data_IF_175444038693
#
_entry.id   IF_175444038693
#
_cell.length_a   1.000
_cell.length_b   1.000
_cell.length_c   1.000
_cell.angle_alpha   90.00
_cell.angle_beta   90.00
_cell.angle_gamma   90.00
#
_symmetry.space_group_name_H-M   'P 1'
#
loop_
_entity.id
_entity.type
_entity.pdbx_description
1 polymer ?
#
# COMPACT_ATOMS: atom_id res chain seq x y z
N UNK A 1 -12.91 13.31 -7.66
CA UNK A 1 -13.54 12.42 -7.39
C UNK A 1 -14.51 11.89 -7.97
N UNK A 2 -15.17 12.37 -8.89
CA UNK A 2 -16.09 11.39 -10.07
C UNK A 2 -15.04 10.22 -10.75
N UNK A 3 -13.76 10.88 -11.28
CA UNK A 3 -12.76 9.63 -11.05
C UNK A 3 -12.63 8.79 -10.22
N UNK A 4 -12.06 9.09 -9.45
CA UNK A 4 -11.93 7.99 -8.29
C UNK A 4 -12.92 7.24 -8.38
N UNK A 5 -14.21 7.61 -7.96
CA UNK A 5 -15.12 6.31 -8.08
C UNK A 5 -15.35 5.86 -8.88
N UNK A 6 -15.56 6.16 -10.25
CA UNK A 6 -15.44 5.70 -11.55
C UNK A 6 -14.58 4.35 -11.71
N UNK A 7 -13.07 4.91 -11.30
CA UNK A 7 -11.98 4.11 -11.48
C UNK A 7 -12.42 3.14 -10.60
N UNK A 8 -12.69 2.92 -9.55
CA UNK A 8 -12.60 2.02 -8.37
C UNK A 8 -13.71 0.87 -8.71
N UNK A 9 -14.75 1.51 -9.43
CA UNK A 9 -16.08 0.75 -9.92
C UNK A 9 -15.34 -0.29 -10.72
N UNK A 10 -14.34 0.48 -11.95
CA UNK A 10 -13.99 -0.09 -13.11
C UNK A 10 -12.73 -0.90 -12.72
N UNK A 11 -11.99 -1.03 -11.81
CA UNK A 11 -11.37 -1.93 -11.33
C UNK A 11 -11.81 -2.78 -10.51
N UNK A 12 -13.19 -2.76 -9.73
CA UNK A 12 -13.43 -3.55 -9.45
C UNK A 12 -14.73 -5.34 -10.42
N UNK A 13 -14.56 -4.17 -11.24
CA UNK A 13 -15.67 -4.85 -12.55
C UNK A 13 -14.55 -5.66 -13.44
N UNK A 14 -13.54 -5.33 -13.52
CA UNK A 14 -12.36 -5.81 -13.97
C UNK A 14 -11.58 -7.16 -13.28
N UNK A 15 -11.38 -6.63 -12.20
CA UNK A 15 -10.97 -7.67 -11.03
C UNK A 15 -11.79 -8.91 -11.14
N UNK A 16 -13.55 -8.73 -11.07
CA UNK A 16 -14.24 -9.41 -11.15
C UNK A 16 -14.35 -10.17 -12.59
N UNK A 17 -14.21 -10.10 -13.18
CA UNK A 17 -13.99 -10.16 -14.96
C UNK A 17 -12.48 -11.14 -14.88
N UNK A 18 -11.22 -10.64 -14.44
CA UNK A 18 -10.71 -11.50 -14.70
C UNK A 18 -10.97 -13.00 -13.79
N UNK A 19 -11.24 -12.75 -12.34
CA UNK A 19 -11.76 -13.96 -11.23
C UNK A 19 -12.45 -14.90 -12.14
N UNK A 20 -13.36 -14.54 -12.65
CA UNK A 20 -14.47 -15.71 -13.84
C UNK A 20 -13.52 -16.37 -14.72
N UNK A 21 -12.81 -15.18 -15.38
CA UNK A 21 -11.87 -16.19 -16.62
C UNK A 21 -10.92 -17.13 -16.13
N UNK A 22 -10.43 -16.78 -14.77
CA UNK A 22 -9.41 -17.94 -14.17
C UNK A 22 -10.12 -19.12 -13.85
N UNK A 23 -11.08 -19.04 -13.79
CA UNK A 23 -12.47 -20.06 -13.05
C UNK A 23 -12.27 -21.36 -14.55
N UNK A 24 -12.08 -20.60 -16.04
CA UNK A 24 -12.10 -21.32 -17.24
C UNK A 24 -11.11 -21.40 -17.38
N UNK A 25 -9.76 -21.69 -17.26
CA UNK A 25 -8.37 -21.87 -16.72
C UNK A 25 -8.01 -23.39 -16.13
N UNK A 26 -7.86 -24.37 -16.55
CA UNK A 26 -7.84 -25.59 -16.07
C UNK A 26 -6.43 -25.48 -15.25
N UNK A 27 -6.51 -26.18 -13.99
CA UNK A 27 -5.07 -26.30 -13.35
C UNK A 27 -4.18 -27.12 -13.83
N UNK A 28 -2.85 -27.08 -13.97
CA UNK A 28 -1.84 -27.86 -14.26
C UNK A 28 -0.86 -28.21 -13.19
N UNK A 29 -0.67 -29.45 -13.41
CA UNK A 29 0.41 -29.51 -12.21
C UNK A 29 2.11 -29.68 -13.16
N UNK A 30 2.88 -28.76 -12.28
CA UNK A 30 4.19 -28.81 -12.65
C UNK A 30 4.89 -30.01 -12.29
N UNK A 31 6.26 -30.68 -12.76
CA UNK A 31 7.11 -31.43 -12.73
C UNK A 31 7.55 -31.92 -11.38
N UNK A 32 7.95 -30.81 -10.56
CA UNK A 32 7.89 -30.70 -9.11
C UNK A 32 6.82 -31.00 -7.97
N UNK A 33 5.65 -31.12 -8.45
CA UNK A 33 4.16 -31.37 -7.82
C UNK A 33 3.64 -30.18 -7.13
N UNK A 34 4.24 -29.26 -7.92
CA UNK A 34 3.35 -27.56 -7.72
C UNK A 34 2.32 -27.32 -8.42
N UNK A 35 1.27 -26.88 -8.28
CA UNK A 35 0.05 -26.47 -8.94
C UNK A 35 0.21 -25.08 -9.60
N UNK A 36 1.30 -23.96 -9.41
CA UNK A 36 1.52 -22.75 -9.86
C UNK A 36 1.33 -23.31 -11.38
N UNK A 37 0.64 -22.42 -12.03
CA UNK A 37 0.36 -22.26 -13.18
C UNK A 37 0.03 -20.68 -13.60
N UNK A 38 -0.47 -20.95 -14.93
CA UNK A 38 -1.37 -19.65 -15.50
C UNK A 38 -2.48 -19.51 -14.78
N UNK A 39 -3.41 -20.67 -14.52
CA UNK A 39 -4.45 -20.26 -13.53
C UNK A 39 -4.04 -19.92 -12.14
N UNK A 40 -3.30 -19.89 -11.70
CA UNK A 40 -2.84 -19.39 -10.19
C UNK A 40 -2.24 -17.61 -10.71
N UNK A 41 -1.82 -17.76 -11.78
CA UNK A 41 -1.12 -16.47 -11.90
C UNK A 41 -2.62 -15.24 -12.46
N UNK A 42 -3.13 -15.95 -13.38
CA UNK A 42 -4.87 -14.87 -13.30
C UNK A 42 -5.34 -14.44 -12.15
N UNK A 43 -5.31 -16.06 -11.29
CA UNK A 43 -6.47 -15.58 -10.31
C UNK A 43 -5.64 -14.99 -9.34
N UNK A 44 -4.50 -14.99 -8.99
CA UNK A 44 -3.55 -13.41 -8.52
C UNK A 44 -4.04 -12.43 -8.76
N UNK A 45 -3.63 -12.04 -10.35
CA UNK A 45 -3.87 -10.46 -10.35
C UNK A 45 -5.13 -10.28 -10.12
N UNK A 46 -6.40 -10.93 -10.63
CA UNK A 46 -7.82 -11.00 -10.12
C UNK A 46 -7.93 -10.28 -8.64
N UNK A 47 -7.29 -11.33 -7.92
CA UNK A 47 -7.72 -11.35 -6.76
C UNK A 47 -7.17 -9.66 -6.19
N UNK A 48 -5.53 -9.31 -6.38
CA UNK A 48 -4.82 -7.83 -6.25
C UNK A 48 -5.76 -7.00 -7.05
N UNK A 49 -6.35 -6.92 -8.16
CA UNK A 49 -6.82 -5.80 -8.64
C UNK A 49 -8.16 -5.09 -8.02
N UNK A 50 -8.94 -6.82 -7.16
CA UNK A 50 -9.71 -6.92 -6.85
C UNK A 50 -9.20 -5.68 -5.36
N UNK A 51 -8.41 -6.02 -4.21
CA UNK A 51 -7.86 -5.84 -3.29
C UNK A 51 -7.83 -4.28 -3.62
N UNK A 52 -7.22 -3.74 -4.60
CA UNK A 52 -7.19 -2.63 -4.78
C UNK A 52 -8.19 -1.58 -4.77
N UNK A 53 -9.42 -2.28 -5.70
CA UNK A 53 -10.46 -2.05 -5.58
C UNK A 53 -11.38 -1.48 -4.43
N UNK A 54 -11.12 -2.42 -3.26
CA UNK A 54 -11.71 -2.37 -2.13
C UNK A 54 -10.84 -1.64 -0.93
N UNK A 55 -9.89 -1.59 -1.27
CA UNK A 55 -8.67 -0.88 -0.68
C UNK A 55 -9.10 1.13 -1.02
N UNK A 56 -8.96 1.09 -2.52
CA UNK A 56 -9.30 2.86 -2.51
C UNK A 56 -10.80 2.54 -2.26
N UNK A 57 -12.01 1.99 -1.97
CA UNK A 57 -13.00 2.01 -1.61
C UNK A 57 -13.55 2.26 -0.65
N UNK A 58 -12.85 1.40 0.10
CA UNK A 58 -12.57 1.77 2.02
C UNK A 58 -11.43 3.06 2.32
N UNK A 59 -10.37 3.52 1.56
CA UNK A 59 -9.91 5.11 1.98
C UNK A 59 -11.17 5.92 0.93
N UNK A 60 -12.24 6.05 0.61
CA UNK A 60 -13.71 7.00 0.20
C UNK A 60 -14.21 6.85 1.14
N UNK A 61 -14.60 6.14 2.13
CA UNK A 61 -15.27 5.78 3.15
C UNK A 61 -15.24 6.03 4.54
N UNK A 62 -13.41 5.95 4.82
CA UNK A 62 -12.62 5.94 5.90
C UNK A 62 -12.87 7.62 6.17
N UNK A 63 -12.21 8.14 5.08
CA UNK A 63 -12.63 9.77 4.55
C UNK A 63 -13.86 11.09 4.71
N UNK A 64 -14.68 10.08 5.35
CA UNK A 64 -16.32 10.63 5.58
C UNK A 64 -16.03 11.58 4.54
N UNK A 65 -16.46 11.51 3.03
CA UNK A 65 -16.35 12.82 2.19
C UNK A 65 -17.86 12.68 2.17
N UNK A 66 -18.26 13.19 3.43
CA UNK A 66 -19.98 13.98 3.44
C UNK A 66 -19.93 15.50 2.82
N UNK A 67 -18.84 15.87 2.59
CA UNK A 67 -18.64 17.21 1.03
C UNK A 67 -17.50 16.44 0.30
N UNK A 68 -18.18 17.03 -1.03
CA UNK A 68 -17.33 16.31 -1.85
C UNK A 68 -16.02 17.59 -2.10
N UNK A 69 -15.37 17.19 -1.23
CA UNK A 69 -14.23 18.64 -1.37
C UNK A 69 -13.36 17.76 -2.73
N UNK A 70 -12.93 19.03 -3.01
CA UNK A 70 -11.69 18.89 -4.03
C UNK A 70 -10.71 18.64 -3.70
N UNK A 71 -9.50 17.64 -4.74
CA UNK A 71 -8.63 16.85 -4.15
C UNK A 71 -7.59 17.71 -3.68
N UNK A 72 -7.93 19.15 -3.73
CA UNK A 72 -6.96 20.06 -2.91
C UNK A 72 -7.05 20.47 -1.75
N UNK A 73 -8.43 19.79 -1.45
CA UNK A 73 -9.26 20.44 -0.09
C UNK A 73 -8.98 19.00 0.89
N UNK A 74 -8.12 18.03 0.56
CA UNK A 74 -8.05 16.49 1.33
C UNK A 74 -6.82 17.03 2.66
N UNK A 75 -7.45 17.03 3.49
CA UNK A 75 -6.33 17.27 4.81
C UNK A 75 -5.79 15.71 5.01
N UNK A 76 -4.27 16.16 5.28
CA UNK A 76 -3.54 15.06 6.01
C UNK A 76 -4.20 14.92 7.70
N UNK A 77 -4.28 13.70 8.45
CA UNK A 77 -4.81 13.60 9.58
C UNK A 77 -3.56 14.18 10.57
N UNK A 78 -3.74 14.10 12.16
CA UNK A 78 -3.15 14.32 12.79
C UNK A 78 -1.65 13.69 13.29
N UNK A 79 -0.47 14.31 13.02
CA UNK A 79 0.42 13.36 13.74
C UNK A 79 0.61 12.09 14.27
N UNK A 80 -0.65 11.84 15.50
CA UNK A 80 -0.78 10.86 16.17
C UNK A 80 -1.57 9.64 15.05
N UNK A 81 -2.14 10.21 14.64
CA UNK A 81 -3.03 9.38 13.36
C UNK A 81 -2.03 8.82 11.99
N UNK A 82 -1.31 9.63 11.92
CA UNK A 82 0.06 9.31 10.93
C UNK A 82 0.52 8.27 11.33
N UNK A 83 1.14 8.41 12.75
CA UNK A 83 1.83 7.53 13.42
C UNK A 83 0.93 5.78 14.25
N UNK A 84 -0.28 6.11 14.23
CA UNK A 84 -1.15 4.92 13.96
C UNK A 84 -1.41 4.69 12.68
N UNK A 85 -1.45 4.98 11.73
CA UNK A 85 -1.90 4.52 10.42
C UNK A 85 0.00 3.95 9.63
N UNK A 86 0.67 4.03 10.28
CA UNK A 86 2.05 3.54 9.86
C UNK A 86 2.35 2.05 10.35
N UNK A 87 2.25 2.21 11.81
CA UNK A 87 2.29 0.59 12.25
C UNK A 87 0.96 -0.15 12.42
N UNK A 88 0.07 0.60 12.18
CA UNK A 88 -1.21 -0.28 11.91
C UNK A 88 -0.78 -0.99 10.11
N UNK A 89 -0.21 -0.31 8.94
CA UNK A 89 0.47 -0.98 8.13
C UNK A 89 1.37 -2.33 7.92
N UNK A 90 2.09 -1.96 8.76
CA UNK A 90 3.36 -2.85 9.44
C UNK A 90 2.49 -3.86 9.98
N UNK A 91 1.68 -3.63 11.02
CA UNK A 91 0.75 -5.00 11.43
C UNK A 91 -0.32 -5.82 10.41
N UNK A 92 -0.88 -4.90 9.79
CA UNK A 92 -1.73 -5.56 8.36
C UNK A 92 -0.41 -6.32 7.53
N UNK A 93 0.44 -5.72 7.56
CA UNK A 93 1.81 -6.30 6.10
C UNK A 93 2.25 -7.34 7.01
N UNK A 94 2.04 -7.70 8.02
CA UNK A 94 3.06 -9.14 8.84
C UNK A 94 1.51 -10.27 8.79
N UNK A 95 0.55 -9.49 9.16
CA UNK A 95 -0.45 -10.88 9.21
C UNK A 95 -1.13 -10.86 7.87
N UNK A 96 -0.51 -10.16 6.86
CA UNK A 96 -1.30 -10.31 5.23
C UNK A 96 0.37 -11.37 4.76
N UNK A 97 1.29 -11.45 4.85
CA UNK A 97 2.69 -12.10 4.74
C UNK A 97 2.33 -13.71 5.08
N UNK A 98 1.51 -13.65 6.59
CA UNK A 98 1.38 -15.03 6.81
C UNK A 98 0.34 -15.56 6.21
N UNK A 99 -0.80 -15.16 6.07
CA UNK A 99 -1.81 -15.44 5.39
C UNK A 99 -1.69 -15.60 3.94
N UNK A 100 -1.02 -14.75 3.29
CA UNK A 100 -0.67 -14.73 1.88
C UNK A 100 0.27 -16.19 0.77
N UNK A 101 1.11 -16.43 2.14
CA UNK A 101 1.93 -17.20 2.39
C UNK A 101 1.32 -19.18 2.24
N UNK A 102 0.33 -19.06 3.13
CA UNK A 102 -0.46 -19.80 3.94
C UNK A 102 -1.31 -20.57 2.66
N UNK A 103 -2.16 -19.09 1.91
CA UNK A 103 -3.68 -19.43 0.84
C UNK A 103 -2.02 -20.15 -0.05
N UNK A 104 -1.06 -19.87 -0.52
CA UNK A 104 -0.49 -20.48 -1.67
C UNK A 104 0.10 -21.43 -1.24
N UNK A 105 0.32 -21.83 -0.21
CA UNK A 105 0.76 -23.45 0.43
C UNK A 105 -0.25 -24.37 0.27
N UNK A 106 -1.92 -23.70 0.56
CA UNK A 106 -3.15 -24.93 0.75
C UNK A 106 -3.24 -24.72 -0.90
N UNK A 107 -3.07 -23.70 -1.67
CA UNK A 107 -3.46 -24.38 -3.35
C UNK A 107 -2.45 -25.15 -3.82
N UNK A 108 -1.22 -25.30 -3.15
CA UNK A 108 -0.50 -26.58 -3.91
C UNK A 108 0.43 -25.64 -4.37
N UNK A 109 1.12 -24.27 -4.57
CA UNK A 109 2.28 -23.59 -5.29
C UNK A 109 3.31 -23.69 -4.95
N UNK A 110 3.73 -24.58 -3.69
CA UNK A 110 4.64 -25.00 -3.53
C UNK A 110 4.99 -26.34 -3.32
N UNK A 111 6.19 -26.64 -4.06
CA UNK A 111 6.45 -28.44 -3.75
C UNK A 111 5.97 -28.97 -2.43
N UNK A 112 5.41 -30.35 -2.55
CA UNK A 112 4.96 -30.69 -1.33
C UNK A 112 6.42 -31.23 -0.14
N UNK A 113 7.31 -31.52 -0.88
CA UNK A 113 8.83 -31.94 0.36
C UNK A 113 9.03 -31.04 0.52
N UNK A 114 9.16 -29.41 0.08
CA UNK A 114 10.31 -28.41 0.59
C UNK A 114 9.45 -27.89 1.48
N UNK A 115 10.26 -27.54 2.40
CA UNK A 115 9.60 -26.75 4.29
C UNK A 115 9.59 -25.73 3.53
N UNK A 116 9.07 -25.05 2.40
CA UNK A 116 8.81 -23.86 1.35
C UNK A 116 8.14 -23.28 1.66
N UNK A 117 7.42 -22.76 3.14
CA UNK A 117 6.00 -21.81 3.08
C UNK A 117 6.61 -21.25 4.32
N UNK A 118 7.28 -22.30 5.15
CA UNK A 118 8.37 -21.06 6.40
C UNK A 118 9.08 -20.28 6.12
N UNK A 119 9.90 -20.18 4.98
CA UNK A 119 11.06 -19.65 4.80
C UNK A 119 10.66 -18.46 4.60
N UNK A 120 9.51 -18.62 3.12
CA UNK A 120 9.34 -17.04 2.90
C UNK A 120 8.45 -16.00 3.66
N UNK A 121 7.66 -16.63 4.56
CA UNK A 121 6.77 -16.33 6.22
C UNK A 121 8.15 -15.53 6.78
N UNK A 122 9.29 -16.67 7.21
CA UNK A 122 9.99 -15.95 8.24
C UNK A 122 10.84 -14.64 7.51
N UNK A 123 11.35 -14.83 6.71
CA UNK A 123 12.38 -13.79 5.89
C UNK A 123 11.33 -12.58 5.46
N UNK A 124 10.51 -12.74 5.34
CA UNK A 124 9.31 -11.43 5.55
C UNK A 124 8.82 -11.10 6.36
N UNK A 125 8.39 -11.63 7.32
CA UNK A 125 7.78 -11.41 8.51
C UNK A 125 9.28 -10.19 9.50
N UNK A 126 10.50 -10.78 9.42
CA UNK A 126 11.57 -10.71 9.72
C UNK A 126 12.10 -9.26 9.21
N UNK A 127 11.92 -9.04 7.55
CA UNK A 127 12.07 -7.87 7.22
C UNK A 127 11.20 -6.71 7.68
N UNK A 128 9.83 -6.84 7.78
CA UNK A 128 9.30 -5.93 8.30
C UNK A 128 9.25 -5.59 9.34
N UNK A 129 9.68 -6.47 10.76
CA UNK A 129 10.02 -6.33 12.04
C UNK A 129 11.60 -5.46 11.82
N UNK A 130 12.33 -5.90 11.05
CA UNK A 130 13.84 -5.33 10.86
C UNK A 130 13.28 -3.70 11.01
N UNK A 131 12.53 -3.35 9.51
CA UNK A 131 11.90 -2.38 9.30
C UNK A 131 10.62 -1.14 10.60
N UNK A 132 10.08 -1.87 11.19
CA UNK A 132 9.34 -1.22 11.83
C UNK A 132 10.49 0.14 12.78
N UNK A 133 12.18 -0.56 12.99
CA UNK A 133 12.52 0.61 13.72
C UNK A 133 12.51 2.01 12.84
N UNK A 134 13.38 1.77 11.98
CA UNK A 134 14.22 2.85 10.84
C UNK A 134 12.47 3.30 10.44
N UNK A 135 11.68 3.01 10.32
CA UNK A 135 10.33 3.67 9.61
C UNK A 135 9.75 4.33 10.90
N UNK A 136 9.34 3.66 12.13
CA UNK A 136 9.31 5.04 13.53
C UNK A 136 10.21 5.80 13.86
N UNK A 137 11.50 5.65 13.60
CA UNK A 137 12.64 6.99 13.78
C UNK A 137 12.42 8.29 12.44
N UNK A 138 12.27 7.71 10.99
CA UNK A 138 11.66 8.64 10.18
C UNK A 138 10.73 8.83 10.42
N UNK A 139 9.37 8.38 11.07
CA UNK A 139 8.07 9.23 10.98
C UNK A 139 8.55 10.40 12.23
N UNK A 140 9.36 9.60 13.52
CA UNK A 140 9.57 11.11 14.51
C UNK A 140 10.19 12.06 13.95
N UNK A 141 10.76 11.48 13.46
CA UNK A 141 12.26 12.69 12.75
C UNK A 141 11.39 13.92 11.67
N UNK A 142 10.29 13.31 10.64
CA UNK A 142 9.66 13.50 9.86
C UNK A 142 8.92 14.22 10.42
N UNK A 143 8.10 14.31 11.63
CA UNK A 143 7.15 15.42 12.01
C UNK A 143 7.31 15.97 13.25
N UNK A 144 8.24 15.90 13.92
CA UNK A 144 8.99 16.61 14.73
C UNK A 144 8.27 18.39 14.58
N UNK A 145 7.85 19.35 15.17
CA UNK A 145 7.22 20.84 14.95
C UNK A 145 8.35 21.08 14.53
N UNK A 146 9.60 21.09 14.81
CA UNK A 146 10.68 22.21 14.39
C UNK A 146 10.43 22.18 12.94
N UNK A 147 10.28 21.11 12.20
CA UNK A 147 10.29 21.23 10.63
C UNK A 147 8.81 20.73 9.89
N UNK A 148 7.63 20.82 10.61
CA UNK A 148 6.52 20.18 10.03
C UNK A 148 5.29 20.58 10.81
N UNK A 149 4.14 20.79 10.21
CA UNK A 149 3.00 21.01 10.56
C UNK A 149 1.63 20.76 9.86
N UNK A 150 1.34 19.79 11.12
CA UNK A 150 -0.11 18.43 10.74
C UNK A 150 -1.19 19.11 11.14
N UNK A 151 -2.05 19.18 11.15
CA UNK A 151 -2.42 18.39 9.59
C UNK A 151 -2.14 19.89 8.38
N UNK A 152 -2.18 18.74 7.32
CA UNK A 152 -1.96 19.91 6.01
C UNK A 152 -3.07 19.40 4.68
N UNK A 153 -2.64 20.13 3.67
CA UNK A 153 -3.52 19.78 2.80
C UNK A 153 -2.89 19.02 1.75
N UNK A 154 -3.14 17.85 1.56
CA UNK A 154 -2.15 16.74 1.13
C UNK A 154 -2.04 16.98 -0.34
N UNK A 155 -2.38 17.84 -1.32
CA UNK A 155 -1.99 17.88 -2.58
C UNK A 155 -1.64 19.46 -2.94
N UNK A 156 -0.91 20.38 -1.93
CA UNK A 156 -0.92 21.77 -1.59
C UNK A 156 0.74 21.78 -2.53
N UNK A 157 0.56 22.80 -3.04
CA UNK A 157 1.55 23.08 -4.14
C UNK A 157 2.47 24.13 -3.14
N UNK A 158 4.05 24.24 -2.98
CA UNK A 158 4.36 24.86 -2.44
C UNK A 158 5.19 25.71 -2.94
N UNK A 159 5.09 27.23 -2.25
CA UNK A 159 5.19 28.45 -2.78
C UNK A 159 6.98 29.27 -2.85
N UNK A 160 7.90 28.25 -1.89
CA UNK A 160 8.48 28.26 -2.20
C UNK A 160 9.85 27.35 -2.10
N UNK A 161 10.59 27.28 -2.44
CA UNK A 161 11.77 26.01 -2.21
C UNK A 161 12.82 26.12 -1.82
N UNK A 162 13.17 25.81 -0.17
CA UNK A 162 14.44 25.76 0.21
C UNK A 162 15.18 24.96 -0.32
N UNK A 163 16.30 24.50 0.21
CA UNK A 163 17.16 23.87 -0.57
C UNK A 163 16.81 22.46 0.62
N UNK A 164 16.90 22.44 1.81
CA UNK A 164 16.66 21.43 2.48
C UNK A 164 15.19 21.02 2.30
N UNK A 165 13.89 22.09 1.96
CA UNK A 165 12.66 21.18 1.15
C UNK A 165 12.61 20.54 0.20
N UNK A 166 13.53 20.73 -0.79
CA UNK A 166 13.78 19.77 -2.08
C UNK A 166 14.39 18.76 -1.48
N UNK A 167 15.49 18.71 -0.79
CA UNK A 167 16.35 17.42 -0.81
C UNK A 167 14.98 16.44 0.17
N UNK A 168 14.14 17.07 0.83
CA UNK A 168 13.23 16.63 1.68
C UNK A 168 11.88 15.78 0.43
N UNK A 169 11.76 16.80 -0.59
CA UNK A 169 11.17 16.13 -1.78
C UNK A 169 11.55 14.60 -2.24
N UNK A 170 12.55 15.11 -2.74
CA UNK A 170 13.55 13.68 -3.32
C UNK A 170 13.19 12.50 -2.85
N UNK A 171 13.46 12.63 -0.97
CA UNK A 171 13.25 11.60 -0.36
C UNK A 171 12.05 11.19 -0.25
N UNK A 172 10.95 11.52 -0.04
CA UNK A 172 9.60 11.48 -0.33
C UNK A 172 9.63 10.74 -1.61
N UNK A 173 9.41 11.36 -2.49
CA UNK A 173 9.12 11.13 -3.88
C UNK A 173 9.80 9.66 -4.21
N UNK A 174 10.79 9.48 -3.70
CA UNK A 174 11.44 8.35 -3.98
C UNK A 174 11.10 6.98 -3.20
N UNK A 175 10.21 7.22 -1.91
CA UNK A 175 9.76 6.69 -0.93
C UNK A 175 8.34 6.04 -1.61
N UNK A 176 7.49 7.55 -1.94
CA UNK A 176 6.64 7.02 -2.75
C UNK A 176 6.32 5.95 -3.86
N UNK A 177 7.35 6.01 -4.73
CA UNK A 177 7.94 5.89 -6.24
C UNK A 177 7.81 3.95 -5.65
N UNK A 178 8.86 3.95 -4.48
CA UNK A 178 9.01 2.51 -4.06
C UNK A 178 8.14 1.97 -3.46
N UNK A 179 7.15 2.99 -2.86
CA UNK A 179 5.82 2.23 -2.29
C UNK A 179 4.46 1.81 -3.37
N UNK A 180 4.88 2.96 -4.46
CA UNK A 180 3.73 2.67 -5.78
C UNK A 180 4.21 1.38 -6.57
N UNK A 181 5.80 0.85 -6.58
CA UNK A 181 6.53 -0.47 -7.37
C UNK A 181 5.85 -1.35 -6.38
N UNK A 182 6.20 -1.33 -5.27
CA UNK A 182 5.20 -2.32 -4.08
C UNK A 182 4.03 -2.66 -4.45
N UNK A 183 3.26 -1.64 -4.40
CA UNK A 183 1.79 -1.82 -4.36
C UNK A 183 1.62 -2.29 -5.75
N UNK A 184 2.11 -2.57 -7.37
CA UNK A 184 2.35 -2.73 -8.21
C UNK A 184 2.38 -4.11 -7.87
N UNK A 185 3.92 -4.49 -7.33
CA UNK A 185 4.00 -6.00 -7.52
C UNK A 185 3.12 -6.46 -6.84
N UNK A 186 2.63 -6.30 -5.29
CA UNK A 186 1.39 -7.11 -4.48
C UNK A 186 0.18 -7.24 -5.32
N UNK A 187 -0.41 -6.62 -5.91
CA UNK A 187 -1.44 -6.47 -7.10
C UNK A 187 -0.86 -7.45 -8.26
N UNK A 188 0.11 -7.62 -8.85
CA UNK A 188 0.56 -8.30 -9.50
C UNK A 188 0.33 -9.94 -8.45
N UNK A 189 0.94 -10.07 -7.42
CA UNK A 189 1.02 -11.50 -7.18
C UNK A 189 -0.50 -11.63 -6.10
N UNK A 190 -1.22 -10.76 -6.32
CA UNK A 190 -2.78 -10.96 -5.45
C UNK A 190 -2.34 -11.17 -4.10
N UNK A 191 -1.97 -10.39 -3.41
CA UNK A 191 -1.52 -10.22 -1.55
C UNK A 191 -2.36 -9.30 -1.30
N UNK A 192 -3.44 -9.80 -0.76
CA UNK A 192 -4.78 -8.84 -0.93
C UNK A 192 -4.14 -7.74 0.28
N UNK A 193 -3.65 -8.22 1.51
CA UNK A 193 -3.31 -7.61 2.84
C UNK A 193 -2.11 -6.64 2.77
N UNK A 194 -1.15 -7.27 1.76
CA UNK A 194 -0.06 -6.37 1.63
C UNK A 194 -0.32 -4.88 0.30
N UNK A 195 -1.49 -5.60 -0.61
CA UNK A 195 -1.92 -4.06 -1.53
C UNK A 195 -3.06 -3.31 -0.54
N UNK A 196 -3.36 -3.74 0.52
CA UNK A 196 -4.21 -2.18 1.87
C UNK A 196 -3.18 -1.73 2.65
N UNK A 197 -2.02 -2.63 3.01
CA UNK A 197 -0.62 -2.02 3.92
C UNK A 197 -0.23 -1.08 2.68
N UNK A 198 0.13 -1.19 1.34
CA UNK A 198 0.80 -0.51 0.84
C UNK A 198 0.51 0.97 0.30
N UNK A 199 -1.46 1.03 0.43
CA UNK A 199 -2.32 2.05 0.56
C UNK A 199 -2.12 3.12 1.50
N UNK A 200 -1.41 2.08 2.82
CA UNK A 200 -1.79 3.29 3.92
C UNK A 200 -0.76 3.67 4.01
N UNK A 201 0.72 3.03 3.49
CA UNK A 201 1.55 3.32 3.40
C UNK A 201 1.75 5.32 2.74
N UNK A 202 1.37 4.79 1.23
CA UNK A 202 1.39 5.82 0.38
C UNK A 202 0.15 6.73 1.42
N UNK A 203 -0.84 7.11 2.12
CA UNK A 203 -1.42 7.64 3.01
C UNK A 203 -0.05 8.48 3.57
N UNK A 204 0.33 7.53 4.99
CA UNK A 204 1.64 7.95 5.49
C UNK A 204 2.97 8.86 4.98
N UNK A 205 3.18 8.50 3.69
CA UNK A 205 3.89 9.13 3.11
C UNK A 205 3.59 10.49 2.02
N UNK A 206 2.18 10.45 1.80
CA UNK A 206 1.45 11.90 1.22
C UNK A 206 1.20 12.68 2.44
N UNK A 207 0.83 12.47 3.93
CA UNK A 207 0.94 13.06 4.98
C UNK A 207 1.84 13.65 5.26
N UNK A 208 2.98 12.91 5.46
CA UNK A 208 4.75 13.90 5.81
C UNK A 208 4.78 14.78 4.99
N UNK A 209 4.55 14.45 3.37
CA UNK A 209 5.05 15.29 2.46
C UNK A 209 3.95 16.74 2.90
N UNK A 210 2.72 16.71 2.73
CA UNK A 210 1.89 17.73 3.31
C UNK A 210 1.75 18.35 4.55
N UNK A 211 2.54 17.47 5.38
CA UNK A 211 3.00 18.44 6.63
C UNK A 211 4.08 19.32 6.78
N UNK A 212 5.54 18.75 5.87
CA UNK A 212 6.40 19.74 5.36
C UNK A 212 6.26 20.50 4.76
N UNK A 213 5.29 20.77 3.72
CA UNK A 213 4.82 21.66 2.36
C UNK A 213 4.25 22.72 2.78
N UNK A 214 3.43 22.39 4.28
CA UNK A 214 2.58 23.17 5.18
C UNK A 214 3.67 24.41 6.22
N UNK A 215 4.29 23.47 7.10
CA UNK A 215 5.31 24.14 7.28
C UNK A 215 6.02 25.23 6.57
N UNK A 216 6.72 25.12 5.37
CA UNK A 216 7.42 26.04 4.68
C UNK A 216 6.40 26.67 4.35
N UNK A 217 5.19 26.53 3.67
CA UNK A 217 4.26 27.74 3.75
C UNK A 217 4.13 29.22 4.31
N UNK A 218 3.89 28.23 5.25
CA UNK A 218 3.17 28.89 6.84
C UNK A 218 4.26 30.18 6.88
N UNK A 219 5.88 29.74 6.48
CA UNK A 219 6.97 30.77 7.16
C UNK A 219 7.65 31.90 5.95
N UNK A 220 6.55 31.75 5.27
CA UNK A 220 6.27 32.69 3.93
C UNK A 220 5.54 33.43 4.08
#
# INVERSE_FOLDING_TARGET
MKFLKVLTVLLLAVGVAVLIWAHSIPFSQNADGSTYGLHSRVEDVGMGVCALAIGLLLSLIVFKYKKWKRLGEIEAGSVLTVFIMANLADIVFLVGTFLYYSYRGMRGDYPPAADSIGIPILGQSSGILLFLIPMNIFLIASTLKMNTRLPGLMFQKTIRNTAALVAWKVVLHALILLALLFLTLSVMDGDMLSVISMLMFLYVLLSVRAGKVNYYNSKS
#
